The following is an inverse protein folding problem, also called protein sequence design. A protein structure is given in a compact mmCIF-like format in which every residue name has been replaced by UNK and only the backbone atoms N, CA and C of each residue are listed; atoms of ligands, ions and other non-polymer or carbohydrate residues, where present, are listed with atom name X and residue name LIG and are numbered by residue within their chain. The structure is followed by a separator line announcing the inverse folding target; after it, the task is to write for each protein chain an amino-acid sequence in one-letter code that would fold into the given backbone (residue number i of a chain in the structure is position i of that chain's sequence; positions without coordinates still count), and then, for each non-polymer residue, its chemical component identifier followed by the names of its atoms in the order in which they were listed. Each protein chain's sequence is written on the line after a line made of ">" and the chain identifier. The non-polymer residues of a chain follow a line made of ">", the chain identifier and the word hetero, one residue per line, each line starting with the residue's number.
data_IF_923337798254
#
_entry.id   IF_923337798254
#
_cell.length_a   1.000
_cell.length_b   1.000
_cell.length_c   1.000
_cell.angle_alpha   90.00
_cell.angle_beta   90.00
_cell.angle_gamma   90.00
#
_symmetry.space_group_name_H-M   'P 1'
#
loop_
_entity.id
_entity.type
_entity.pdbx_description
1 polymer ?
#
# COMPACT_ATOMS: atom_id res chain seq x y z
N UNK A 1 23.72 -10.86 -41.53
CA UNK A 1 24.59 -8.74 -41.53
C UNK A 1 24.02 -7.98 -42.71
N UNK A 2 23.61 -7.13 -42.77
CA UNK A 2 23.60 -5.94 -43.75
C UNK A 2 22.26 -6.29 -44.85
N UNK A 3 21.79 -5.38 -44.66
CA UNK A 3 21.01 -3.94 -44.83
C UNK A 3 19.73 -3.56 -44.33
N UNK A 4 19.55 -2.37 -43.77
CA UNK A 4 19.48 -1.12 -44.16
C UNK A 4 19.60 -0.30 -43.23
N UNK A 5 19.95 0.97 -42.94
CA UNK A 5 19.96 1.73 -41.57
C UNK A 5 18.31 2.82 -42.32
N UNK A 6 17.79 3.22 -40.88
CA UNK A 6 16.94 4.75 -41.29
C UNK A 6 16.54 5.26 -42.29
N UNK A 7 15.73 6.23 -42.37
CA UNK A 7 15.32 7.86 -42.21
C UNK A 7 13.98 7.78 -41.89
N UNK A 8 13.81 8.97 -41.30
CA UNK A 8 12.81 9.81 -41.24
C UNK A 8 11.60 9.58 -41.90
N UNK A 9 10.07 10.72 -41.65
CA UNK A 9 10.07 11.68 -41.23
C UNK A 9 8.61 11.62 -39.92
N UNK A 10 8.29 12.56 -39.10
CA UNK A 10 7.14 13.57 -38.83
C UNK A 10 5.84 13.25 -39.00
N UNK A 11 5.06 13.32 -38.52
CA UNK A 11 4.21 14.45 -38.32
C UNK A 11 2.49 14.13 -37.28
N UNK A 12 2.69 14.89 -36.54
CA UNK A 12 1.75 15.20 -35.51
C UNK A 12 0.69 14.88 -35.40
N UNK A 13 0.19 14.25 -33.85
CA UNK A 13 -0.72 14.69 -33.37
C UNK A 13 -0.63 14.59 -31.96
N UNK A 14 -0.69 15.88 -31.55
CA UNK A 14 -0.36 16.29 -29.67
C UNK A 14 -2.22 16.36 -30.08
N UNK A 15 -2.75 15.09 -29.34
CA UNK A 15 -3.77 15.20 -28.16
C UNK A 15 -3.13 15.36 -26.25
N UNK A 16 -3.26 16.55 -26.36
CA UNK A 16 -3.34 17.14 -24.46
C UNK A 16 -4.71 16.40 -23.77
N UNK A 17 -4.15 15.51 -23.17
CA UNK A 17 -5.47 15.22 -21.91
C UNK A 17 -4.21 15.75 -20.95
N UNK A 18 -4.54 17.13 -20.54
CA UNK A 18 -4.68 17.36 -19.14
C UNK A 18 -5.28 16.73 -18.26
N UNK A 19 -4.52 15.69 -17.54
CA UNK A 19 -4.84 15.02 -16.26
C UNK A 19 -3.86 16.08 -15.62
N UNK A 20 -4.87 16.83 -15.13
CA UNK A 20 -4.50 18.04 -13.71
C UNK A 20 -3.45 17.59 -12.74
N UNK A 21 -2.11 18.43 -12.69
CA UNK A 21 -1.22 18.41 -11.86
C UNK A 21 -2.27 18.98 -10.68
N UNK A 22 -2.84 17.87 -9.80
CA UNK A 22 -3.09 17.83 -8.59
C UNK A 22 -2.14 16.70 -7.24
N UNK A 23 -1.12 17.42 -6.96
CA UNK A 23 -0.44 16.55 -5.66
C UNK A 23 0.54 15.26 -5.75
N UNK A 24 1.61 15.88 -5.41
CA UNK A 24 2.13 14.52 -5.33
C UNK A 24 2.29 13.04 -5.27
N UNK A 25 2.51 12.08 -5.85
CA UNK A 25 2.34 10.84 -5.16
C UNK A 25 1.14 10.23 -5.61
N UNK A 26 1.44 8.49 -6.15
CA UNK A 26 0.66 7.52 -6.15
C UNK A 26 1.20 6.81 -6.94
N UNK A 27 2.74 6.12 -6.35
CA UNK A 27 3.30 4.70 -6.59
C UNK A 27 1.54 3.53 -6.30
N UNK A 28 0.61 3.68 -6.81
CA UNK A 28 0.01 2.57 -6.39
C UNK A 28 -1.68 2.54 -6.41
N UNK A 29 -1.97 1.97 -7.28
CA UNK A 29 -3.55 1.85 -7.20
C UNK A 29 -4.73 2.44 -6.74
N UNK A 30 -5.85 2.65 -6.83
CA UNK A 30 -7.19 2.49 -5.87
C UNK A 30 -6.99 2.17 -4.56
N UNK A 31 -7.86 2.52 -3.56
CA UNK A 31 -8.03 1.93 -2.16
C UNK A 31 -8.64 0.40 -2.16
N UNK A 32 -9.06 0.14 -3.25
CA UNK A 32 -10.05 -1.10 -3.13
C UNK A 32 -8.28 -2.04 -4.05
N UNK A 33 -7.62 -1.77 -5.15
CA UNK A 33 -6.44 -2.46 -5.03
C UNK A 33 -5.08 -2.33 -4.45
N UNK A 34 -5.54 -1.60 -3.44
CA UNK A 34 -4.26 -1.14 -2.25
C UNK A 34 -4.45 -2.66 -1.07
N UNK A 35 -5.70 -2.47 -0.97
CA UNK A 35 -6.53 -3.19 0.10
C UNK A 35 -6.45 -4.56 -0.53
N UNK A 36 -6.62 -5.02 -1.66
CA UNK A 36 -6.33 -6.48 -2.10
C UNK A 36 -5.13 -6.97 -2.44
N UNK A 37 -4.38 -5.91 -3.15
CA UNK A 37 -2.60 -6.55 -2.92
C UNK A 37 -2.24 -6.58 -1.71
N UNK A 38 -2.52 -5.74 -0.61
CA UNK A 38 -1.81 -6.38 0.71
C UNK A 38 -2.42 -7.37 1.44
N UNK A 39 -3.19 -7.79 1.35
CA UNK A 39 -4.20 -9.03 1.28
C UNK A 39 -3.76 -10.32 0.73
N UNK A 40 -3.36 -9.74 -0.44
CA UNK A 40 -2.79 -10.95 -1.39
C UNK A 40 -1.39 -11.73 -0.62
N UNK A 41 -0.20 -10.08 -0.66
CA UNK A 41 0.73 -10.94 -0.56
C UNK A 41 1.00 -10.90 1.48
N UNK A 42 -0.25 -10.64 2.43
CA UNK A 42 -0.39 -11.51 3.56
C UNK A 42 -0.98 -12.59 3.45
N UNK A 43 -1.61 -13.24 2.26
CA UNK A 43 -1.89 -14.47 2.43
C UNK A 43 -1.01 -15.52 1.58
N UNK A 44 0.05 -14.74 0.60
CA UNK A 44 1.14 -15.85 0.49
C UNK A 44 2.32 -16.00 1.10
N UNK A 45 2.50 -15.14 2.33
CA UNK A 45 3.41 -15.41 3.69
C UNK A 45 3.11 -15.96 4.04
N UNK A 46 1.66 -15.63 5.07
CA UNK A 46 0.98 -16.31 5.76
C UNK A 46 0.07 -17.72 5.49
N UNK A 47 -0.32 -17.93 4.92
CA UNK A 47 -0.73 -18.89 3.70
C UNK A 47 -2.82 -19.16 4.45
N UNK A 48 -2.97 -17.66 4.13
CA UNK A 48 -4.25 -17.70 4.91
C UNK A 48 -5.24 -18.58 3.68
N UNK A 49 -6.04 -18.80 4.76
CA UNK A 49 -7.25 -19.50 4.21
C UNK A 49 -8.05 -18.80 3.59
N UNK A 50 -9.06 -18.94 2.55
CA UNK A 50 -10.43 -18.10 2.17
C UNK A 50 -11.12 -17.42 2.72
N UNK A 51 -11.67 -17.54 3.78
CA UNK A 51 -12.29 -16.73 5.03
C UNK A 51 -11.22 -15.88 5.88
N UNK A 52 -10.43 -16.13 6.14
CA UNK A 52 -9.14 -15.10 6.50
C UNK A 52 -8.79 -14.35 5.58
N UNK A 53 -8.49 -14.64 4.33
CA UNK A 53 -8.24 -13.32 3.06
C UNK A 53 -9.09 -12.71 3.12
N UNK A 54 -10.69 -13.07 3.39
CA UNK A 54 -11.74 -12.37 3.14
C UNK A 54 -12.15 -11.14 4.23
N UNK A 55 -11.61 -11.57 5.55
CA UNK A 55 -11.56 -10.68 6.85
C UNK A 55 -10.85 -9.95 6.60
N UNK A 56 -9.07 -9.82 6.08
CA UNK A 56 -8.30 -9.14 6.25
C UNK A 56 -8.26 -8.20 4.86
N UNK A 57 -9.47 -8.73 3.65
CA UNK A 57 -9.68 -7.52 2.93
C UNK A 57 -10.67 -6.69 3.53
N UNK A 58 -11.54 -6.69 4.21
CA UNK A 58 -12.44 -6.33 4.84
C UNK A 58 -11.56 -4.79 5.72
N UNK A 59 -10.89 -5.75 6.50
CA UNK A 59 -9.78 -4.69 7.09
C UNK A 59 -9.46 -3.62 6.55
N UNK A 60 -8.15 -4.02 5.52
CA UNK A 60 -7.65 -3.77 4.91
C UNK A 60 -8.29 -2.18 4.40
N UNK A 61 -9.80 -2.57 3.48
CA UNK A 61 -10.72 -1.51 2.97
C UNK A 61 -11.10 -0.64 4.17
N UNK A 62 -11.25 -0.88 4.96
CA UNK A 62 -11.70 -0.09 6.61
C UNK A 62 -10.48 1.04 6.64
N UNK A 63 -9.11 0.62 6.81
CA UNK A 63 -7.95 1.39 7.19
C UNK A 63 -7.88 2.42 5.58
N UNK A 64 -8.01 1.83 4.79
CA UNK A 64 -7.97 2.39 3.73
C UNK A 64 -8.66 4.01 3.53
N UNK A 65 -10.58 3.72 4.06
CA UNK A 65 -10.95 4.71 4.16
C UNK A 65 -11.12 5.68 4.99
N UNK A 66 -10.53 4.97 6.50
CA UNK A 66 -10.14 6.16 7.40
C UNK A 66 -8.76 6.97 7.08
N UNK A 67 -7.69 6.51 6.52
CA UNK A 67 -6.37 6.70 5.82
C UNK A 67 -7.24 8.41 4.94
N UNK A 68 -7.87 7.71 4.16
CA UNK A 68 -8.70 8.77 3.21
C UNK A 68 -9.04 10.26 3.69
N UNK A 69 -10.05 10.01 4.70
CA UNK A 69 -10.57 10.43 5.86
C UNK A 69 -9.67 11.64 6.79
N UNK A 70 -8.58 10.87 7.21
CA UNK A 70 -7.86 11.36 7.75
C UNK A 70 -6.78 12.22 6.95
N UNK A 71 -6.43 12.06 6.31
CA UNK A 71 -5.78 12.99 4.75
C UNK A 71 -6.12 13.91 4.47
N UNK A 72 -7.76 14.21 3.90
CA UNK A 72 -8.87 15.14 4.23
C UNK A 72 -8.95 15.99 5.62
N UNK A 73 -8.75 15.26 6.26
CA UNK A 73 -8.96 16.67 7.65
C UNK A 73 -7.70 16.86 7.51
N UNK A 74 -6.04 16.60 7.30
CA UNK A 74 -5.25 17.14 7.81
C UNK A 74 -4.74 17.58 9.19
N UNK A 75 -3.62 18.05 8.98
CA UNK A 75 -3.49 18.45 10.37
C UNK A 75 -1.96 18.26 11.40
N UNK A 76 -1.67 18.73 11.95
CA UNK A 76 -0.60 18.45 12.98
C UNK A 76 -0.35 17.11 13.94
N UNK A 77 -1.73 16.46 14.20
CA UNK A 77 -1.76 15.03 14.71
C UNK A 77 -2.23 13.85 13.47
N UNK A 78 -1.40 14.66 12.38
CA UNK A 78 -1.99 12.94 10.85
C UNK A 78 -0.79 11.98 11.33
N UNK A 79 0.04 12.44 12.17
CA UNK A 79 1.34 11.32 12.41
C UNK A 79 1.13 10.05 13.53
N UNK A 80 0.17 11.01 14.49
CA UNK A 80 -0.33 10.22 15.22
C UNK A 80 -1.24 9.17 15.11
N UNK A 81 -2.35 9.91 14.58
CA UNK A 81 -3.04 8.77 14.06
C UNK A 81 -3.07 8.00 13.20
N UNK A 82 -2.31 8.21 11.82
CA UNK A 82 -1.77 7.33 11.06
C UNK A 82 -0.50 5.75 12.08
N UNK A 83 -0.34 6.74 13.05
CA UNK A 83 0.04 5.27 13.70
C UNK A 83 -0.59 4.83 14.72
N UNK A 84 -1.57 5.00 15.35
CA UNK A 84 -2.72 4.21 16.24
C UNK A 84 -3.45 3.52 14.65
N UNK A 85 -3.86 4.45 13.70
CA UNK A 85 -4.40 3.10 12.80
C UNK A 85 -3.86 1.93 12.03
N UNK A 86 -2.87 1.77 12.19
CA UNK A 86 -1.51 1.09 11.92
C UNK A 86 -1.78 -0.12 12.87
N UNK A 87 -1.59 0.29 14.27
CA UNK A 87 -1.66 -0.65 15.10
C UNK A 87 -3.24 -1.10 15.49
N UNK A 88 -4.08 -0.57 15.94
CA UNK A 88 -5.37 -0.95 15.33
C UNK A 88 -5.60 -2.42 14.14
N UNK A 89 -4.87 -2.06 13.15
CA UNK A 89 -5.35 -2.64 11.92
C UNK A 89 -4.36 -4.22 12.14
N UNK A 90 -3.39 -3.53 12.56
CA UNK A 90 -2.12 -5.00 13.01
C UNK A 90 -2.85 -5.81 14.39
N UNK A 91 -4.03 -5.42 15.21
CA UNK A 91 -4.34 -6.15 16.34
C UNK A 91 -5.39 -6.87 15.74
N UNK A 92 -6.82 -6.04 14.60
CA UNK A 92 -7.65 -6.40 13.95
C UNK A 92 -7.32 -7.95 13.19
N UNK A 93 -5.93 -7.57 12.27
CA UNK A 93 -5.14 -9.05 11.30
C UNK A 93 -4.94 -10.26 12.63
N UNK A 94 -3.98 -9.85 13.25
CA UNK A 94 -4.00 -10.69 14.46
C UNK A 94 -4.46 -11.33 15.03
N UNK A 95 -5.96 -11.12 15.51
CA UNK A 95 -7.34 -11.40 15.94
C UNK A 95 -8.16 -12.26 14.86
N UNK A 96 -8.08 -12.54 13.53
CA UNK A 96 -8.21 -13.67 12.32
C UNK A 96 -7.33 -14.83 12.35
N UNK A 97 -6.03 -14.40 12.46
CA UNK A 97 -4.66 -16.04 12.50
C UNK A 97 -5.03 -16.69 13.48
N UNK A 98 -4.53 -17.73 12.35
CA UNK A 98 -4.25 -18.74 13.52
C UNK A 98 -3.58 -18.66 14.49
N UNK A 99 -3.03 -19.28 16.01
CA UNK A 99 -2.18 -19.66 16.72
C UNK A 99 -0.94 -19.81 15.86
N UNK A 100 -0.79 -20.64 14.83
CA UNK A 100 0.35 -21.00 14.17
C UNK A 100 1.02 -19.89 13.03
N UNK A 101 0.08 -18.81 12.91
CA UNK A 101 0.35 -18.08 11.91
C UNK A 101 0.65 -16.63 12.74
N UNK A 102 0.37 -16.61 14.10
CA UNK A 102 0.66 -14.92 14.61
C UNK A 102 1.91 -14.89 15.20
N UNK A 103 3.22 -15.84 15.23
CA UNK A 103 4.37 -15.59 15.19
C UNK A 103 5.32 -15.40 13.90
N UNK A 104 4.94 -15.64 12.84
CA UNK A 104 5.13 -15.04 11.63
C UNK A 104 4.51 -13.82 11.08
N UNK A 105 3.06 -13.25 11.20
CA UNK A 105 2.89 -12.00 11.42
C UNK A 105 3.54 -10.75 12.35
N UNK A 106 3.93 -11.54 13.39
CA UNK A 106 4.74 -10.68 14.60
C UNK A 106 6.10 -10.52 13.75
N UNK A 107 6.52 -11.40 13.45
CA UNK A 107 8.17 -11.34 12.41
C UNK A 107 7.68 -9.52 11.48
N UNK A 108 6.41 -10.20 10.63
CA UNK A 108 6.48 -8.93 9.31
C UNK A 108 6.16 -7.83 9.79
N UNK A 109 5.60 -7.72 11.14
CA UNK A 109 5.29 -6.35 11.73
C UNK A 109 6.33 -5.32 12.36
N UNK A 110 7.66 -6.43 13.18
CA UNK A 110 8.40 -5.73 13.83
C UNK A 110 9.61 -5.81 12.21
N UNK A 111 9.70 -6.24 11.03
CA UNK A 111 10.33 -5.96 9.80
C UNK A 111 10.19 -4.52 9.57
N UNK A 112 8.33 -4.70 9.06
CA UNK A 112 8.10 -3.25 8.57
C UNK A 112 8.52 -2.31 9.49
N UNK A 113 8.47 -2.09 10.77
CA UNK A 113 8.55 -1.36 12.13
C UNK A 113 10.17 -0.57 11.67
N UNK A 114 11.25 -1.96 12.24
CA UNK A 114 12.27 -1.49 11.71
C UNK A 114 12.91 -0.97 10.68
N UNK A 115 12.42 -1.67 9.59
CA UNK A 115 12.29 -0.69 7.79
C UNK A 115 11.96 0.80 8.06
N UNK A 116 10.57 1.10 8.86
CA UNK A 116 10.39 2.42 8.89
C UNK A 116 10.77 3.29 9.81
N UNK A 117 12.18 2.59 11.08
CA UNK A 117 13.10 3.42 11.50
C UNK A 117 13.91 3.40 10.95
N UNK A 118 14.67 2.92 10.60
CA UNK A 118 15.93 3.14 9.20
C UNK A 118 15.66 4.11 7.99
N UNK A 119 14.49 4.44 7.58
CA UNK A 119 14.33 5.59 6.77
C UNK A 119 14.04 6.60 7.42
N UNK A 120 13.92 6.80 8.96
CA UNK A 120 13.44 7.90 9.33
C UNK A 120 14.51 8.42 10.07
N UNK A 121 15.27 7.55 10.15
CA UNK A 121 17.06 7.69 10.43
C UNK A 121 18.32 7.96 9.57
N UNK A 122 18.07 7.21 8.49
CA UNK A 122 18.82 7.87 7.60
C UNK A 122 18.68 9.05 6.47
N UNK A 123 17.40 9.37 6.43
CA UNK A 123 17.09 10.79 6.20
C UNK A 123 17.20 11.54 6.37
N UNK A 124 18.27 11.91 7.72
CA UNK A 124 19.53 12.92 8.35
C UNK A 124 20.38 13.27 7.77
#
# INVERSE_FOLDING_TARGET
>A
MKKLMMICALLFSVITYANAQQGGGRMGGTPEERAKRNTDQLAEKLKLTEDQKTKVLAIYTAQNAEMTKAREAGGDDFREKMTKMMGETNTKIEAVLTDEQKPAFKALVEERKKAMEARQNGGQ
#
